data_IF_582202470002
#
_entry.id   IF_582202470002
#
_cell.length_a   1.000
_cell.length_b   1.000
_cell.length_c   1.000
_cell.angle_alpha   90.00
_cell.angle_beta   90.00
_cell.angle_gamma   90.00
#
_symmetry.space_group_name_H-M   'P 1'
#
loop_
_entity.id
_entity.type
_entity.pdbx_description
1 polymer ?
#
# COMPACT_ATOMS: atom_id res chain seq x y z
N UNK A 1 -8.27 -16.35 -9.42
CA UNK A 1 -9.24 -15.12 -8.19
C UNK A 1 -9.21 -13.89 -8.65
N UNK A 2 -8.06 -13.71 -8.58
CA UNK A 2 -8.38 -11.87 -8.71
C UNK A 2 -7.02 -11.51 -9.88
N UNK A 3 -7.84 -12.06 -10.76
CA UNK A 3 -7.22 -11.85 -12.09
C UNK A 3 -7.17 -10.22 -12.25
N UNK A 4 -8.43 -9.51 -11.99
CA UNK A 4 -8.55 -7.73 -12.69
C UNK A 4 -7.95 -7.04 -11.28
N UNK A 5 -7.61 -7.76 -10.06
CA UNK A 5 -6.97 -7.05 -9.59
C UNK A 5 -5.75 -6.60 -9.68
N UNK A 6 -5.51 -8.06 -10.18
CA UNK A 6 -3.79 -8.18 -10.38
C UNK A 6 -3.21 -7.54 -11.44
N UNK A 7 -3.87 -7.45 -12.43
CA UNK A 7 -3.81 -6.15 -13.56
C UNK A 7 -3.71 -5.08 -12.98
N UNK A 8 -4.67 -4.56 -12.20
CA UNK A 8 -4.50 -3.11 -11.87
C UNK A 8 -3.27 -3.08 -10.77
N UNK A 9 -3.26 -3.71 -10.10
CA UNK A 9 -1.34 -3.80 -9.30
C UNK A 9 -0.51 -3.47 -9.87
N UNK A 10 -0.41 -4.81 -11.21
CA UNK A 10 0.56 -4.59 -12.10
C UNK A 10 0.92 -3.50 -12.83
N UNK A 11 -0.07 -2.89 -13.68
CA UNK A 11 -0.19 -1.55 -14.15
C UNK A 11 0.09 -0.23 -13.57
N UNK A 12 -0.42 -0.18 -11.82
CA UNK A 12 0.12 0.25 -11.25
C UNK A 12 1.38 0.56 -10.75
N UNK A 13 2.06 -0.69 -10.96
CA UNK A 13 3.21 -0.66 -10.97
C UNK A 13 4.39 0.34 -12.03
N UNK A 14 3.85 -0.51 -13.30
CA UNK A 14 4.54 -0.19 -14.41
C UNK A 14 4.37 1.30 -14.58
N UNK A 15 3.16 1.95 -14.92
CA UNK A 15 2.90 2.69 -15.24
C UNK A 15 2.41 4.04 -14.00
N UNK A 16 2.29 4.33 -12.68
CA UNK A 16 1.65 5.02 -11.95
C UNK A 16 2.47 5.53 -11.13
N UNK A 17 2.76 7.14 -11.54
CA UNK A 17 3.51 7.74 -9.76
C UNK A 17 2.63 7.94 -8.68
N UNK A 18 1.35 7.60 -8.72
CA UNK A 18 0.67 7.86 -7.32
C UNK A 18 1.14 6.62 -6.23
N UNK A 19 0.72 6.73 -5.24
CA UNK A 19 0.47 5.67 -4.19
C UNK A 19 -0.89 5.08 -4.58
N UNK A 20 -0.92 3.67 -3.98
CA UNK A 20 -1.94 2.50 -4.20
C UNK A 20 -2.58 2.19 -2.87
N UNK A 21 -3.52 2.11 -2.57
CA UNK A 21 -4.42 2.25 -1.60
C UNK A 21 -4.46 0.87 -1.54
N UNK A 22 -4.99 -0.67 -1.67
CA UNK A 22 -5.61 -1.56 -1.73
C UNK A 22 -6.47 -1.84 0.17
N UNK A 23 -7.87 -1.88 -0.49
CA UNK A 23 -8.74 -1.79 0.94
C UNK A 23 -9.83 -3.00 0.40
N UNK A 24 -9.93 -3.46 1.53
CA UNK A 24 -11.09 -4.95 1.28
C UNK A 24 -11.34 -5.41 3.06
N UNK A 25 -11.91 -6.05 2.75
CA UNK A 25 -12.26 -7.12 3.95
C UNK A 25 -10.74 -7.86 4.57
N UNK A 26 -11.04 -8.33 6.07
CA UNK A 26 -9.53 -8.89 6.17
C UNK A 26 -9.64 -10.16 6.25
N UNK A 27 -8.69 -10.99 5.47
CA UNK A 27 -8.38 -12.31 5.24
C UNK A 27 -8.77 -12.78 3.64
N UNK A 28 -9.14 -11.09 2.81
CA UNK A 28 -9.17 -11.75 1.60
C UNK A 28 -8.25 -11.61 0.69
N UNK A 29 -6.91 -11.60 1.07
CA UNK A 29 -5.58 -12.13 0.33
C UNK A 29 -4.92 -11.05 -0.11
N UNK A 30 -5.06 -9.55 0.58
CA UNK A 30 -4.74 -8.15 0.07
C UNK A 30 -2.74 -8.11 -0.24
N UNK A 31 -2.74 -9.04 0.83
CA UNK A 31 -1.25 -8.93 1.05
C UNK A 31 -0.59 -10.18 0.77
N UNK A 32 -1.04 -11.41 0.28
CA UNK A 32 -0.94 -12.02 -0.74
C UNK A 32 -0.38 -11.35 -1.89
N UNK A 33 -1.73 -11.07 -2.67
CA UNK A 33 -2.02 -9.98 -3.98
C UNK A 33 -0.39 -9.43 -4.07
N UNK A 34 -0.44 -8.35 -3.45
CA UNK A 34 0.40 -7.58 -3.25
C UNK A 34 2.04 -7.86 -3.38
N UNK A 35 1.95 -8.72 -2.51
CA UNK A 35 3.57 -9.17 -2.38
C UNK A 35 3.49 -10.36 -4.16
N UNK A 36 2.75 -10.66 -4.38
CA UNK A 36 2.52 -11.85 -6.07
C UNK A 36 3.43 -10.71 -7.05
N UNK A 37 2.16 -9.55 -6.75
CA UNK A 37 2.83 -8.73 -8.01
C UNK A 37 3.94 -8.02 -8.23
N UNK A 38 4.85 -7.61 -6.61
CA UNK A 38 5.77 -7.38 -6.54
C UNK A 38 6.84 -8.19 -6.68
N UNK A 39 6.37 -9.59 -6.84
CA UNK A 39 7.58 -10.30 -6.71
C UNK A 39 7.95 -10.47 -8.83
N UNK A 40 6.63 -10.64 -9.10
CA UNK A 40 6.71 -10.54 -10.90
C UNK A 40 7.59 -9.45 -11.28
N UNK A 41 7.64 -8.17 -10.40
CA UNK A 41 7.94 -7.05 -11.08
C UNK A 41 9.47 -6.80 -10.82
N UNK A 42 9.83 -5.56 -11.86
CA UNK A 42 11.29 -5.47 -11.17
C UNK A 42 12.27 -4.85 -10.26
N UNK A 43 11.05 -4.35 -9.37
CA UNK A 43 10.71 -3.95 -8.06
C UNK A 43 11.63 -4.36 -7.05
N UNK A 44 12.62 -4.05 -5.64
CA UNK A 44 12.81 -4.90 -4.48
C UNK A 44 11.70 -4.49 -3.59
N UNK A 45 11.19 -5.21 -3.26
CA UNK A 45 10.20 -4.96 -1.86
C UNK A 45 10.61 -4.33 -0.52
N UNK A 46 10.43 -3.42 -0.23
CA UNK A 46 10.50 -3.47 1.30
C UNK A 46 9.05 -3.17 1.88
N UNK A 47 9.07 -3.97 3.12
CA UNK A 47 7.75 -4.15 3.59
C UNK A 47 7.51 -4.11 5.36
N UNK A 48 6.78 -3.43 5.66
CA UNK A 48 6.54 -3.42 7.32
C UNK A 48 5.34 -3.41 6.92
N UNK A 49 4.69 -4.50 8.33
CA UNK A 49 3.35 -5.40 8.36
C UNK A 49 3.35 -4.67 10.15
N UNK A 50 2.21 -3.72 10.01
CA UNK A 50 1.93 -2.95 11.37
C UNK A 50 1.32 -3.32 12.49
N UNK A 51 0.63 -4.92 12.29
CA UNK A 51 0.50 -5.93 13.23
C UNK A 51 1.60 -6.79 13.87
N UNK A 52 2.51 -7.16 12.73
CA UNK A 52 2.95 -7.97 13.14
C UNK A 52 4.78 -7.06 13.99
N UNK A 53 4.83 -6.03 13.60
CA UNK A 53 5.78 -5.66 14.29
C UNK A 53 5.20 -3.92 14.36
N UNK A 54 4.52 -4.27 16.14
CA UNK A 54 4.03 -2.95 16.69
C UNK A 54 5.33 -1.81 16.98
N UNK A 55 6.43 -2.57 16.49
CA UNK A 55 7.61 -1.35 17.31
C UNK A 55 7.36 -0.49 16.24
N UNK A 56 7.54 -0.53 14.72
CA UNK A 56 6.91 -0.04 13.84
C UNK A 56 6.25 1.28 13.78
N UNK A 57 4.84 1.10 14.57
CA UNK A 57 3.95 1.60 14.76
C UNK A 57 4.57 2.83 15.65
N UNK A 58 5.09 2.87 16.90
CA UNK A 58 5.66 3.86 17.46
C UNK A 58 7.25 4.86 16.64
N UNK A 59 7.67 3.91 15.75
CA UNK A 59 8.49 4.60 15.48
C UNK A 59 7.80 5.45 14.26
N UNK A 60 7.50 5.15 13.24
CA UNK A 60 6.85 6.01 11.96
C UNK A 60 5.38 6.49 12.37
N UNK A 61 5.01 6.66 13.38
CA UNK A 61 3.84 7.24 13.92
C UNK A 61 3.66 8.32 14.68
N UNK A 62 4.95 8.93 15.34
CA UNK A 62 5.91 9.63 16.06
C UNK A 62 5.19 11.18 15.13
N UNK A 63 4.90 12.00 16.15
CA UNK A 63 4.98 13.44 15.42
C UNK A 63 6.30 14.13 14.82
N UNK A 64 6.07 13.56 13.07
CA UNK A 64 7.07 14.61 12.57
C UNK A 64 6.79 14.52 11.62
N UNK A 65 7.46 15.87 11.26
CA UNK A 65 7.47 15.77 9.17
C UNK A 65 7.28 15.07 8.35
N UNK A 66 7.18 15.15 7.18
CA UNK A 66 7.09 14.29 6.15
C UNK A 66 8.66 14.01 5.79
N UNK A 67 9.48 14.62 5.69
CA UNK A 67 10.86 14.78 5.67
C UNK A 67 11.51 13.85 6.66
N UNK A 68 11.32 13.78 7.79
CA UNK A 68 11.41 13.52 8.49
C UNK A 68 11.40 11.75 8.81
N UNK A 69 10.03 11.63 8.15
CA UNK A 69 9.23 10.34 8.21
C UNK A 69 10.23 9.84 6.94
N UNK A 70 10.52 10.23 6.24
CA UNK A 70 11.50 9.45 4.89
C UNK A 70 12.95 9.35 5.30
N UNK A 71 13.35 9.87 6.33
CA UNK A 71 15.08 10.04 6.63
C UNK A 71 14.92 8.74 7.75
N UNK A 72 13.51 8.82 8.79
CA UNK A 72 13.45 7.48 9.11
C UNK A 72 13.39 5.78 8.54
N UNK A 73 12.54 6.33 7.24
CA UNK A 73 12.40 5.00 6.96
C UNK A 73 13.43 4.86 6.18
N UNK A 74 14.60 5.35 5.49
CA UNK A 74 15.67 5.00 4.68
C UNK A 74 16.57 4.56 5.65
N UNK A 75 16.50 4.93 7.38
CA UNK A 75 17.18 4.45 7.91
C UNK A 75 17.29 2.70 8.23
N UNK A 76 16.30 2.35 8.37
CA UNK A 76 15.26 1.35 8.34
C UNK A 76 15.35 0.08 6.86
N UNK A 77 15.40 0.82 5.93
CA UNK A 77 15.91 -0.07 4.78
C UNK A 77 17.10 -1.01 4.81
N UNK A 78 16.74 -2.02 4.37
CA UNK A 78 18.49 -2.97 3.56
C UNK A 78 19.02 -2.11 2.86
N UNK A 79 20.28 -1.93 2.53
CA UNK A 79 21.23 -1.57 1.37
C UNK A 79 20.46 -1.79 -0.24
N UNK A 80 20.08 -2.81 -0.35
CA UNK A 80 19.68 -3.35 -1.34
C UNK A 80 18.52 -2.89 -2.10
N UNK A 81 17.56 -1.66 -1.05
CA UNK A 81 16.76 -1.07 -1.35
C UNK A 81 16.57 0.02 -2.01
N UNK A 82 17.08 0.22 -3.24
CA UNK A 82 17.85 1.40 -3.58
C UNK A 82 16.96 2.38 -4.19
N UNK A 83 16.83 3.34 -4.09
CA UNK A 83 15.93 4.41 -4.71
C UNK A 83 15.60 4.46 -6.13
N UNK A 84 14.50 5.01 -6.31
CA UNK A 84 13.81 4.35 -8.08
C UNK A 84 13.72 2.76 -8.09
N UNK A 85 14.09 2.06 -7.15
CA UNK A 85 14.00 0.67 -7.64
C UNK A 85 13.18 -0.01 -6.95
N UNK A 86 12.14 0.21 -5.45
CA UNK A 86 12.05 0.13 -4.25
C UNK A 86 10.71 0.56 -4.29
N UNK A 87 10.02 -0.76 -4.15
CA UNK A 87 8.45 -0.45 -3.70
C UNK A 87 8.13 -0.66 -2.33
N UNK A 88 7.70 0.23 -1.38
CA UNK A 88 7.60 0.41 -0.01
C UNK A 88 6.29 -0.32 0.35
N UNK A 89 6.08 -1.07 0.88
CA UNK A 89 4.81 -2.08 1.26
C UNK A 89 4.21 -2.11 3.13
N UNK A 90 3.33 -1.01 2.90
CA UNK A 90 2.81 -0.84 4.11
C UNK A 90 1.55 -1.34 4.57
N UNK A 91 1.30 -2.91 5.21
CA UNK A 91 0.83 -3.59 5.27
C UNK A 91 -0.14 -3.23 6.80
N UNK A 92 -1.51 -3.37 6.80
CA UNK A 92 -2.11 -3.01 7.74
C UNK A 92 -2.10 -2.05 8.04
N UNK A 93 -2.08 -0.68 7.40
CA UNK A 93 -1.85 0.78 7.12
C UNK A 93 -3.00 1.13 8.50
N UNK A 94 -3.52 1.03 8.77
CA UNK A 94 -5.18 1.23 10.11
C UNK A 94 -4.49 1.34 11.21
N UNK A 95 -3.53 0.49 11.74
CA UNK A 95 -2.73 0.69 12.95
C UNK A 95 -1.67 1.81 12.96
N UNK A 96 -1.69 2.63 11.50
CA UNK A 96 -0.67 3.73 11.50
C UNK A 96 -1.25 4.90 10.13
N UNK A 97 -2.29 5.49 10.44
CA UNK A 97 -2.84 5.93 9.51
C UNK A 97 -2.12 7.62 9.69
N UNK A 98 -1.50 7.89 9.99
CA UNK A 98 -0.77 9.11 10.25
C UNK A 98 0.27 8.97 8.44
N UNK A 99 0.44 7.75 8.31
CA UNK A 99 1.54 7.47 6.94
C UNK A 99 0.78 8.10 5.53
N UNK A 100 -1.00 8.31 5.52
CA UNK A 100 -1.53 8.44 4.54
C UNK A 100 -1.69 10.22 4.62
N UNK A 101 -1.46 10.90 5.90
CA UNK A 101 -1.17 12.28 5.17
C UNK A 101 0.06 12.57 5.15
N UNK A 102 0.92 11.89 4.71
CA UNK A 102 2.29 12.04 4.63
C UNK A 102 2.59 11.65 2.87
N UNK A 103 1.60 11.15 1.95
CA UNK A 103 1.58 10.59 1.01
C UNK A 103 1.98 11.65 -0.29
N UNK A 104 0.89 12.67 0.41
CA UNK A 104 1.27 13.86 -1.11
C UNK A 104 3.32 14.27 -1.15
N UNK A 105 3.59 14.13 -0.04
CA UNK A 105 5.35 14.66 -0.06
C UNK A 105 6.08 13.43 -0.59
N UNK A 106 5.20 12.16 -0.12
CA UNK A 106 6.45 10.83 -0.31
C UNK A 106 6.65 10.88 -2.29
N UNK A 107 5.19 10.83 -2.36
CA UNK A 107 5.09 10.33 -3.81
C UNK A 107 5.95 11.89 -4.38
N UNK A 108 5.91 12.88 -4.63
CA UNK A 108 6.30 14.12 -4.90
C UNK A 108 7.52 13.95 -5.09
N UNK A 109 8.44 13.75 -3.83
CA UNK A 109 9.91 12.95 -3.96
C UNK A 109 10.33 12.31 -4.29
N UNK A 110 9.69 11.30 -4.64
CA UNK A 110 9.68 9.96 -5.79
C UNK A 110 10.95 9.16 -5.70
N UNK A 111 11.53 8.81 -4.44
CA UNK A 111 12.37 8.27 -4.02
C UNK A 111 11.95 6.75 -4.58
N UNK A 112 10.81 6.50 -4.02
CA UNK A 112 9.92 4.75 -3.95
C UNK A 112 8.75 5.32 -4.84
N UNK A 113 8.02 3.68 -4.90
CA UNK A 113 6.78 3.09 -4.91
C UNK A 113 6.31 3.25 -4.00
N UNK A 114 5.10 3.63 -3.51
CA UNK A 114 4.32 3.10 -1.94
C UNK A 114 3.04 2.33 -1.96
N UNK A 115 2.86 1.18 -1.79
CA UNK A 115 1.78 0.60 -1.55
C UNK A 115 1.51 0.08 -0.24
N UNK A 116 -0.35 0.44 0.21
CA UNK A 116 -0.66 0.18 1.49
C UNK A 116 -1.96 -0.59 1.39
N UNK A 117 -1.91 -1.48 2.19
CA UNK A 117 -3.08 -2.06 2.54
C UNK A 117 -3.64 -2.09 4.03
N UNK A 118 -5.24 -2.15 3.90
CA UNK A 118 -5.98 -2.33 5.39
C UNK A 118 -7.04 -2.70 5.03
N UNK A 119 -8.20 -2.91 6.48
CA UNK A 119 -9.20 -3.53 6.30
C UNK A 119 -10.10 -2.14 6.07
N UNK A 120 -11.21 -1.90 5.42
CA UNK A 120 -12.65 -1.10 5.72
C UNK A 120 -12.74 -0.94 7.30
N UNK A 121 -12.49 -0.13 7.87
CA UNK A 121 -13.40 -0.24 9.12
C UNK A 121 -13.26 1.65 8.99
N UNK A 122 -14.56 2.04 9.53
CA UNK A 122 -14.68 3.42 10.03
C UNK A 122 -13.59 4.57 9.64
N UNK A 123 -12.79 4.28 10.75
CA UNK A 123 -11.45 4.98 11.03
C UNK A 123 -10.55 5.40 9.70
N UNK A 124 -10.27 4.43 8.78
CA UNK A 124 -9.60 4.53 7.92
C UNK A 124 -10.57 5.28 6.81
N UNK A 125 -11.73 4.87 6.78
CA UNK A 125 -12.59 5.92 5.95
C UNK A 125 -12.11 7.82 6.26
N UNK A 126 -12.03 7.92 7.33
CA UNK A 126 -11.53 9.35 7.63
C UNK A 126 -10.26 9.83 6.64
N UNK A 127 -9.08 8.65 6.86
CA UNK A 127 -8.01 8.86 6.24
C UNK A 127 -7.93 9.02 5.13
N UNK A 128 -8.85 8.13 4.27
CA UNK A 128 -8.87 8.20 3.17
C UNK A 128 -9.47 9.63 2.59
N UNK A 129 -10.10 10.03 2.63
CA UNK A 129 -11.27 11.42 2.59
C UNK A 129 -9.86 12.36 2.97
N UNK A 130 -9.25 12.55 4.00
CA UNK A 130 -8.18 13.34 3.96
C UNK A 130 -7.30 13.49 2.94
N UNK A 131 -7.04 12.35 2.22
CA UNK A 131 -5.95 12.30 1.59
C UNK A 131 -5.63 13.29 0.21
N UNK A 132 -4.78 13.62 -0.29
CA UNK A 132 -4.57 14.60 -1.34
C UNK A 132 -5.20 14.15 -2.72
N UNK A 133 -6.05 15.11 -3.30
CA UNK A 133 -6.22 14.06 -4.62
C UNK A 133 -5.41 14.20 -5.57
N UNK A 134 -5.34 12.81 -6.26
CA UNK A 134 -4.13 12.84 -7.60
C UNK A 134 -2.84 12.22 -6.95
N UNK A 135 -2.53 12.05 -5.53
CA UNK A 135 -1.51 11.25 -4.74
C UNK A 135 -2.05 9.98 -4.59
N UNK A 136 -3.02 9.54 -4.84
CA UNK A 136 -3.55 7.87 -4.01
C UNK A 136 -4.77 7.66 -4.89
N UNK A 137 -3.97 6.19 -5.61
CA UNK A 137 -5.36 5.37 -6.04
C UNK A 137 -5.72 4.06 -5.01
N UNK A 138 -7.10 4.00 -5.30
CA UNK A 138 -7.33 3.34 -3.86
C UNK A 138 -8.15 1.85 -5.38
N UNK A 139 -7.98 1.34 -4.42
CA UNK A 139 -8.33 -0.11 -5.15
C UNK A 139 -8.98 -1.14 -4.06
N UNK A 140 -10.42 -1.31 -3.77
CA UNK A 140 -10.90 -1.89 -3.18
C UNK A 140 -11.08 -3.72 -3.77
N UNK A 141 -10.95 -4.63 -2.58
CA UNK A 141 -11.34 -5.87 -3.03
C UNK A 141 -12.57 -6.25 -2.27
N UNK A 142 -13.08 -7.12 -3.15
CA UNK A 142 -14.98 -7.53 -2.33
C UNK A 142 -14.67 -8.88 -2.49
N UNK A 143 -15.42 -9.47 -1.28
CA UNK A 143 -15.78 -11.07 -1.73
C UNK A 143 -16.45 -11.05 -2.76
N UNK A 144 -17.23 -10.44 -3.41
CA UNK A 144 -18.18 -10.49 -4.81
C UNK A 144 -17.11 -10.50 -5.99
N UNK A 145 -16.06 -9.94 -5.68
CA UNK A 145 -14.93 -10.57 -7.20
C UNK A 145 -14.60 -12.44 -6.90
N UNK A 146 -14.86 -12.34 -5.81
CA UNK A 146 -14.39 -13.74 -5.66
C UNK A 146 -15.31 -15.23 -6.21
N UNK A 147 -16.42 -14.73 -5.74
CA UNK A 147 -17.87 -15.62 -6.20
C UNK A 147 -18.22 -15.27 -7.69
N UNK A 148 -17.92 -14.10 -7.83
CA UNK A 148 -18.83 -13.65 -9.49
C UNK A 148 -17.95 -14.49 -10.38
N UNK A 149 -16.97 -14.88 -10.57
CA UNK A 149 -16.39 -16.00 -11.73
C UNK A 149 -17.51 -17.28 -12.02
N UNK A 150 -18.37 -17.62 -10.85
CA UNK A 150 -19.19 -18.87 -11.11
C UNK A 150 -20.47 -18.36 -11.88
N UNK A 151 -20.51 -17.07 -12.14
CA UNK A 151 -22.28 -16.79 -12.50
C UNK A 151 -21.83 -16.28 -13.57
N UNK A 152 -21.09 -15.63 -13.55
CA UNK A 152 -21.19 -14.89 -14.39
C UNK A 152 -21.16 -15.65 -15.80
N UNK A 153 -20.71 -15.42 -14.99
CA UNK A 153 -20.52 -15.96 -15.31
C UNK A 153 -20.98 -16.37 -15.43
N UNK A 154 -21.59 -16.10 -14.93
CA UNK A 154 -22.04 -16.50 -15.23
C UNK A 154 -22.25 -17.05 -14.92
N UNK A 155 -22.59 -16.45 -15.25
CA UNK A 155 -23.37 -16.52 -15.41
C UNK A 155 -23.34 -16.97 -15.81
#
# INVERSE_FOLDING_TARGET
MYRKDSRIIGEWLENSNKALLVTGARQIGKTWLIRNEIEKSKYTKFEVNFIDQPDMVSYLNAEMSAEEFLVKLKMIMPEDCKEHETVVFFDEIQKCPEIVTKIKFLVDEGSYKYVMSGSLLGVELKGIASAPVGYLTVLRLSLIHISEPTRLRCI
#
